data_IF_030071441911
#
_entry.id   IF_030071441911
#
_cell.length_a   1.000
_cell.length_b   1.000
_cell.length_c   1.000
_cell.angle_alpha   90.00
_cell.angle_beta   90.00
_cell.angle_gamma   90.00
#
_symmetry.space_group_name_H-M   'P 1'
#
loop_
_entity.id
_entity.type
_entity.pdbx_description
1 polymer ?
#
# COMPACT_ATOMS: atom_id res chain seq x y z
N UNK A 1 -6.89 71.54 -46.76
CA UNK A 1 -6.19 72.00 -45.00
C UNK A 1 -7.15 71.06 -44.48
N UNK A 2 -6.94 70.03 -43.27
CA UNK A 2 -8.08 69.36 -42.43
C UNK A 2 -8.29 67.99 -42.89
N UNK A 3 -7.13 67.14 -42.92
CA UNK A 3 -7.28 65.50 -42.63
C UNK A 3 -7.91 65.57 -41.34
N UNK A 4 -9.61 64.79 -41.06
CA UNK A 4 -9.96 63.78 -40.44
C UNK A 4 -10.07 61.99 -40.69
N UNK A 5 -8.82 61.59 -40.08
CA UNK A 5 -8.68 60.09 -39.65
C UNK A 5 -10.04 59.47 -39.06
N UNK A 6 -10.93 58.38 -40.18
CA UNK A 6 -11.48 57.87 -39.84
C UNK A 6 -10.65 55.97 -39.45
N UNK A 7 -10.77 55.71 -37.93
CA UNK A 7 -9.87 54.66 -37.80
C UNK A 7 -11.10 53.56 -37.62
N UNK A 8 -11.01 52.54 -39.13
CA UNK A 8 -11.75 51.67 -38.65
C UNK A 8 -11.22 50.56 -37.41
N UNK A 9 -12.16 50.23 -36.77
CA UNK A 9 -11.81 49.41 -35.38
C UNK A 9 -11.92 47.62 -35.96
N UNK A 10 -10.91 47.29 -36.57
CA UNK A 10 -11.28 46.12 -37.09
C UNK A 10 -11.55 45.16 -35.64
N UNK A 11 -12.43 44.63 -35.21
CA UNK A 11 -12.55 43.60 -34.41
C UNK A 11 -12.35 41.74 -34.84
N UNK A 12 -10.81 41.58 -34.48
CA UNK A 12 -10.80 40.49 -34.96
C UNK A 12 -10.95 39.46 -33.45
N UNK A 13 -12.08 38.85 -33.48
CA UNK A 13 -12.42 37.70 -33.09
C UNK A 13 -11.31 36.32 -33.28
N UNK A 14 -10.26 36.71 -32.71
CA UNK A 14 -9.86 35.24 -32.10
C UNK A 14 -10.95 34.18 -31.74
N UNK A 15 -10.93 33.52 -32.40
CA UNK A 15 -12.09 32.11 -32.31
C UNK A 15 -10.63 31.23 -31.65
N UNK A 16 -10.65 31.03 -30.04
CA UNK A 16 -9.70 30.11 -29.38
C UNK A 16 -10.53 29.02 -29.42
N UNK A 17 -9.59 28.10 -30.54
CA UNK A 17 -9.64 26.63 -30.68
C UNK A 17 -9.12 25.98 -29.44
N UNK A 18 -10.02 26.00 -28.36
CA UNK A 18 -9.66 25.03 -27.34
C UNK A 18 -9.71 23.81 -27.78
N UNK A 19 -7.66 23.44 -27.45
CA UNK A 19 -7.99 21.95 -27.57
C UNK A 19 -8.26 21.22 -26.47
N UNK A 20 -9.23 20.75 -27.03
CA UNK A 20 -9.67 19.62 -25.35
C UNK A 20 -8.22 18.86 -25.37
N UNK A 21 -7.49 18.82 -24.81
CA UNK A 21 -6.48 17.42 -24.50
C UNK A 21 -7.17 16.33 -23.82
N UNK A 22 -7.70 15.72 -24.86
CA UNK A 22 -8.03 14.24 -24.81
C UNK A 22 -7.17 13.38 -24.08
N UNK A 23 -8.01 13.22 -22.91
CA UNK A 23 -7.34 12.44 -21.35
C UNK A 23 -6.89 11.03 -22.38
N UNK A 24 -5.76 10.88 -22.72
CA UNK A 24 -5.28 9.64 -23.22
C UNK A 24 -5.75 8.44 -22.49
N UNK A 25 -6.45 7.89 -22.80
CA UNK A 25 -6.68 6.49 -21.94
C UNK A 25 -5.68 5.60 -21.45
N UNK A 26 -5.05 5.79 -20.48
CA UNK A 26 -4.28 4.59 -19.90
C UNK A 26 -4.66 3.31 -20.48
N UNK A 27 -4.24 2.60 -21.39
CA UNK A 27 -3.89 1.67 -21.96
C UNK A 27 -3.04 0.43 -21.12
N UNK A 28 -3.51 -0.63 -20.88
CA UNK A 28 -2.85 -1.44 -19.65
C UNK A 28 -1.99 -1.95 -20.50
N UNK A 29 -0.29 -1.47 -20.11
CA UNK A 29 1.04 -2.27 -20.43
C UNK A 29 1.10 -2.67 -22.22
N UNK A 30 2.36 -2.87 -22.75
CA UNK A 30 2.72 -2.95 -24.24
C UNK A 30 1.64 -4.34 -25.27
N UNK A 31 1.19 -3.84 -26.03
CA UNK A 31 0.59 -5.18 -26.91
C UNK A 31 1.40 -6.57 -26.44
N UNK A 32 3.03 -6.22 -26.55
CA UNK A 32 3.17 -7.41 -26.16
C UNK A 32 4.14 -7.92 -24.86
N UNK A 33 3.28 -7.56 -23.93
CA UNK A 33 3.32 -7.70 -22.44
C UNK A 33 2.04 -8.37 -21.68
N UNK A 34 2.18 -9.59 -20.84
CA UNK A 34 1.21 -10.27 -20.47
C UNK A 34 1.61 -10.43 -19.02
N UNK A 35 0.78 -10.51 -17.98
CA UNK A 35 0.52 -10.03 -16.50
C UNK A 35 0.32 -11.04 -15.50
N UNK A 36 0.68 -11.36 -14.59
CA UNK A 36 -0.24 -12.31 -13.48
C UNK A 36 -0.24 -11.70 -12.56
N UNK A 37 -0.72 -12.04 -11.58
CA UNK A 37 -0.77 -11.73 -9.85
C UNK A 37 -1.06 -13.67 -9.36
N UNK A 38 -0.14 -13.47 -8.82
CA UNK A 38 -0.15 -14.98 -7.55
C UNK A 38 0.02 -14.25 -6.38
N UNK A 39 -0.49 -15.40 -5.21
CA UNK A 39 -0.35 -15.07 -3.95
C UNK A 39 0.71 -16.40 -3.42
N UNK A 40 1.48 -15.85 -2.71
CA UNK A 40 2.61 -17.37 -1.87
C UNK A 40 2.55 -17.15 -0.83
N UNK A 41 3.14 -18.15 0.30
CA UNK A 41 3.12 -17.92 1.71
C UNK A 41 4.33 -17.41 1.96
N UNK A 42 4.21 -16.88 2.77
CA UNK A 42 5.61 -15.92 3.49
C UNK A 42 7.20 -16.35 3.30
N UNK A 43 6.85 -17.89 3.69
CA UNK A 43 7.84 -18.50 3.25
C UNK A 43 8.57 -18.72 2.04
N UNK A 44 7.41 -18.80 0.76
CA UNK A 44 7.77 -19.44 -0.35
C UNK A 44 8.55 -18.07 -0.96
N UNK A 45 7.45 -16.78 -0.53
CA UNK A 45 7.95 -15.59 -0.70
C UNK A 45 9.17 -14.87 -0.62
N UNK A 46 9.79 -15.53 0.51
CA UNK A 46 11.42 -14.98 1.38
C UNK A 46 12.04 -16.38 0.39
N UNK A 47 11.64 -16.84 0.09
CA UNK A 47 12.71 -18.08 -0.68
C UNK A 47 12.62 -17.70 -2.21
N UNK A 48 11.83 -16.91 -2.47
CA UNK A 48 11.59 -16.51 -4.11
C UNK A 48 12.37 -15.05 -4.04
N UNK A 49 12.26 -14.19 -3.22
CA UNK A 49 13.46 -13.16 -2.59
C UNK A 49 14.59 -13.46 -2.68
N UNK A 50 15.33 -14.03 -1.87
CA UNK A 50 16.49 -14.40 -1.08
C UNK A 50 17.13 -15.39 -2.00
N UNK A 51 16.79 -16.21 -2.99
CA UNK A 51 17.32 -16.72 -4.29
C UNK A 51 16.69 -15.90 -5.62
N UNK A 52 16.83 -14.97 -5.78
CA UNK A 52 16.25 -13.85 -6.98
C UNK A 52 18.01 -14.04 -7.59
N UNK A 53 17.76 -14.67 -8.96
CA UNK A 53 19.01 -14.86 -9.87
C UNK A 53 18.18 -14.58 -11.18
N UNK A 54 19.49 -14.60 -12.66
CA UNK A 54 18.99 -15.24 -13.80
C UNK A 54 18.64 -16.71 -14.03
N UNK A 55 18.18 -17.18 -13.00
CA UNK A 55 17.89 -18.81 -12.84
C UNK A 55 15.97 -18.34 -12.61
N UNK A 56 15.97 -17.64 -11.89
CA UNK A 56 14.55 -17.46 -11.82
C UNK A 56 13.39 -16.67 -12.16
N UNK A 57 14.43 -15.54 -13.09
CA UNK A 57 14.03 -14.15 -13.52
C UNK A 57 14.55 -13.92 -14.49
N UNK A 58 14.32 -13.30 -16.12
CA UNK A 58 15.04 -12.92 -16.72
C UNK A 58 15.66 -11.14 -16.58
N UNK A 59 16.45 -10.84 -16.94
CA UNK A 59 16.88 -9.39 -16.52
C UNK A 59 16.04 -8.52 -16.50
N UNK A 60 15.77 -7.61 -15.62
CA UNK A 60 14.73 -6.39 -15.81
C UNK A 60 15.13 -5.14 -14.58
N UNK A 61 15.34 -3.87 -14.78
CA UNK A 61 14.96 -3.06 -13.98
C UNK A 61 13.26 -2.96 -13.19
N UNK A 62 13.52 -2.41 -12.07
CA UNK A 62 12.41 -1.79 -11.52
C UNK A 62 12.45 -0.28 -11.34
N UNK A 63 12.16 0.91 -12.25
CA UNK A 63 12.42 2.17 -12.22
C UNK A 63 11.68 2.44 -11.31
N UNK A 64 10.42 2.44 -11.11
CA UNK A 64 9.48 3.33 -9.99
C UNK A 64 8.47 1.97 -9.60
N UNK A 65 7.75 2.69 -8.62
CA UNK A 65 6.34 1.97 -8.37
C UNK A 65 5.34 2.98 -7.57
N UNK A 66 4.55 3.03 -7.92
CA UNK A 66 3.16 3.72 -7.04
C UNK A 66 1.84 3.34 -7.26
N UNK A 67 1.21 3.54 -6.44
CA UNK A 67 -0.24 3.50 -6.17
C UNK A 67 -1.62 4.51 -5.75
N UNK A 68 -2.48 4.04 -7.11
CA UNK A 68 -3.65 5.30 -7.00
C UNK A 68 -4.37 4.09 -7.97
N UNK A 69 -5.66 4.90 -6.85
CA UNK A 69 -7.32 4.32 -7.23
C UNK A 69 -7.39 2.60 -7.28
N UNK A 70 -6.39 2.35 -6.31
CA UNK A 70 -6.34 0.36 -6.60
C UNK A 70 -5.42 -0.29 -7.52
N UNK A 71 -5.07 0.42 -8.22
CA UNK A 71 -3.93 0.12 -9.75
C UNK A 71 -2.35 0.48 -8.97
N UNK A 72 -1.89 -0.67 -8.96
CA UNK A 72 -0.42 -0.51 -8.84
C UNK A 72 0.29 -0.51 -9.94
N UNK A 73 1.09 0.41 -9.71
CA UNK A 73 2.04 0.87 -11.31
C UNK A 73 3.21 0.28 -11.14
N UNK A 74 4.14 -0.50 -11.59
CA UNK A 74 5.50 -0.98 -11.95
C UNK A 74 5.74 -0.23 -12.91
N UNK A 75 7.09 0.44 -13.02
CA UNK A 75 7.60 1.24 -13.92
C UNK A 75 8.74 0.26 -14.09
N UNK A 76 8.92 -0.47 -15.47
CA UNK A 76 10.65 -1.49 -15.55
C UNK A 76 11.13 -1.09 -17.06
N UNK A 77 12.41 -1.52 -16.57
CA UNK A 77 13.34 -1.03 -18.09
C UNK A 77 13.65 -2.70 -18.19
N UNK A 78 13.68 -3.13 -19.27
CA UNK A 78 14.45 -4.67 -19.79
C UNK A 78 14.99 -4.33 -21.49
N UNK A 79 15.56 -5.58 -21.77
CA UNK A 79 15.84 -5.66 -23.25
C UNK A 79 15.01 -7.10 -23.80
N UNK A 80 14.50 -6.49 -24.90
CA UNK A 80 13.85 -7.25 -26.03
C UNK A 80 13.14 -6.59 -27.33
N UNK A 81 11.90 -7.21 -27.15
CA UNK A 81 11.11 -6.38 -28.71
C UNK A 81 9.88 -7.52 -29.09
N UNK A 82 10.55 -8.31 -29.34
CA UNK A 82 10.14 -9.41 -30.98
C UNK A 82 9.49 -10.27 -30.01
N UNK A 83 9.95 -10.68 -28.74
CA UNK A 83 8.69 -12.14 -28.16
C UNK A 83 7.87 -11.35 -27.72
N UNK A 84 6.70 -11.59 -26.98
CA UNK A 84 5.75 -11.49 -25.56
C UNK A 84 6.44 -11.62 -24.15
N UNK A 85 6.66 -10.61 -23.47
CA UNK A 85 7.85 -10.30 -22.20
C UNK A 85 6.05 -11.32 -21.15
N UNK A 86 6.96 -11.93 -20.36
CA UNK A 86 5.59 -12.08 -19.36
C UNK A 86 6.63 -11.66 -17.91
N UNK A 87 5.43 -11.04 -17.09
CA UNK A 87 5.71 -10.78 -15.64
C UNK A 87 4.96 -11.14 -14.96
N UNK A 88 5.28 -11.80 -13.64
CA UNK A 88 4.46 -12.41 -12.35
C UNK A 88 4.66 -11.03 -11.40
N UNK A 89 3.55 -11.11 -11.08
CA UNK A 89 3.50 -10.12 -9.17
C UNK A 89 3.06 -11.37 -8.32
N UNK A 90 3.83 -11.34 -7.63
CA UNK A 90 3.71 -12.14 -6.20
C UNK A 90 3.85 -11.25 -5.32
N UNK A 91 2.38 -12.01 -4.26
CA UNK A 91 2.52 -11.18 -2.68
C UNK A 91 2.77 -11.69 -1.88
N UNK A 92 3.47 -11.81 -0.93
CA UNK A 92 3.05 -12.65 0.23
C UNK A 92 1.96 -12.88 1.44
N UNK A 93 1.10 -12.38 1.11
CA UNK A 93 -0.20 -12.05 1.64
C UNK A 93 -0.20 -12.51 3.33
N UNK A 94 0.54 -11.01 3.43
CA UNK A 94 0.78 -10.79 4.93
C UNK A 94 0.59 -9.01 4.68
N UNK A 95 -0.06 -8.19 5.57
CA UNK A 95 -0.12 -7.03 5.66
C UNK A 95 0.82 -6.58 6.94
N UNK A 96 1.86 -5.89 6.88
CA UNK A 96 2.37 -5.21 8.03
C UNK A 96 1.90 -4.52 8.76
N UNK A 97 1.79 -4.38 10.29
CA UNK A 97 1.27 -3.48 11.00
C UNK A 97 2.13 -1.94 11.15
N UNK A 98 1.83 -1.08 10.46
CA UNK A 98 2.19 0.31 10.73
C UNK A 98 0.78 1.06 10.03
N UNK A 99 1.20 2.30 9.94
CA UNK A 99 0.55 3.52 9.16
C UNK A 99 0.85 4.02 8.21
N UNK A 100 0.71 4.39 6.79
CA UNK A 100 -0.26 2.96 6.32
C UNK A 100 0.84 2.01 6.69
N UNK A 101 -0.21 0.62 6.59
CA UNK A 101 0.22 -0.81 6.65
C UNK A 101 0.77 -1.22 5.55
N UNK A 102 2.08 -2.13 5.36
CA UNK A 102 3.20 -1.80 4.57
C UNK A 102 2.67 -2.98 4.05
N UNK A 103 3.03 -3.37 2.55
CA UNK A 103 2.67 -4.87 1.87
C UNK A 103 3.80 -5.00 1.23
N UNK A 104 4.26 -6.47 0.75
CA UNK A 104 5.46 -6.49 0.09
C UNK A 104 5.10 -7.49 -1.64
N UNK A 105 5.85 -7.12 -2.61
CA UNK A 105 5.76 -7.65 -3.74
C UNK A 105 6.99 -7.90 -4.22
N UNK A 106 7.14 -9.14 -5.04
CA UNK A 106 8.46 -9.46 -5.83
C UNK A 106 7.73 -9.39 -7.37
N UNK A 107 8.32 -8.96 -8.12
CA UNK A 107 8.16 -8.83 -9.65
C UNK A 107 8.97 -10.42 -10.58
N UNK A 108 8.70 -11.15 -11.06
CA UNK A 108 9.93 -11.83 -11.81
C UNK A 108 9.17 -11.60 -13.81
N UNK A 109 10.26 -11.97 -14.31
CA UNK A 109 10.08 -11.68 -15.31
C UNK A 109 10.54 -13.03 -16.49
N UNK A 110 9.77 -13.39 -17.61
CA UNK A 110 10.18 -14.68 -18.38
C UNK A 110 9.92 -13.12 -19.77
N UNK A 111 11.14 -13.30 -20.26
CA UNK A 111 11.18 -12.71 -21.83
C UNK A 111 10.88 -13.59 -23.23
N UNK A 112 10.54 -15.29 -22.77
CA UNK A 112 10.78 -16.08 -24.12
C UNK A 112 11.71 -15.98 -24.94
N UNK A 113 12.73 -16.35 -24.81
CA UNK A 113 14.36 -15.90 -25.46
C UNK A 113 14.39 -15.36 -26.22
N UNK A 114 13.60 -14.28 -25.73
CA UNK A 114 13.76 -12.88 -26.70
C UNK A 114 15.03 -12.38 -26.73
N UNK A 115 16.04 -12.04 -28.17
CA UNK A 115 17.16 -12.06 -28.42
C UNK A 115 17.42 -10.79 -28.69
N UNK A 116 15.95 -10.02 -29.09
CA UNK A 116 16.23 -8.14 -29.51
C UNK A 116 16.98 -7.44 -28.26
N UNK A 117 17.40 -6.45 -29.28
CA UNK A 117 18.15 -5.43 -28.20
C UNK A 117 17.73 -3.95 -27.94
N UNK A 118 16.67 -4.15 -28.20
CA UNK A 118 15.86 -2.74 -27.98
C UNK A 118 15.60 -2.69 -26.37
N UNK A 119 15.89 -1.63 -26.03
CA UNK A 119 15.85 -1.36 -24.35
C UNK A 119 14.43 -0.60 -24.47
N UNK A 120 13.26 -1.56 -23.74
CA UNK A 120 12.08 -1.20 -23.19
C UNK A 120 11.78 -0.71 -21.91
N UNK A 121 10.90 0.49 -21.84
CA UNK A 121 10.30 0.81 -20.62
C UNK A 121 9.27 0.98 -21.15
N UNK A 122 8.30 0.43 -19.94
CA UNK A 122 7.09 0.25 -20.10
C UNK A 122 6.29 0.07 -18.38
N UNK A 123 5.14 0.85 -18.38
CA UNK A 123 5.04 0.61 -16.84
C UNK A 123 3.74 -0.51 -16.85
N UNK A 124 3.88 -1.47 -16.33
CA UNK A 124 2.93 -2.19 -15.95
C UNK A 124 1.63 -2.04 -14.68
N UNK A 125 0.37 -2.71 -15.19
CA UNK A 125 -0.56 -2.24 -14.15
C UNK A 125 -1.57 -3.54 -13.21
N UNK A 126 -1.33 -3.49 -12.51
CA UNK A 126 -1.48 -5.01 -11.42
C UNK A 126 -2.76 -3.85 -10.11
N UNK A 127 -4.10 -4.45 -10.75
CA UNK A 127 -5.32 -4.04 -10.04
C UNK A 127 -5.27 -4.69 -8.41
N UNK A 128 -5.44 -3.60 -7.74
CA UNK A 128 -4.90 -4.70 -6.06
C UNK A 128 -6.31 -5.42 -6.03
N UNK A 129 -7.05 -5.55 -6.53
CA UNK A 129 -8.51 -6.13 -6.31
C UNK A 129 -8.14 -7.70 -7.01
N UNK A 130 -7.18 -7.93 -7.77
CA UNK A 130 -6.53 -9.58 -7.91
C UNK A 130 -5.78 -9.74 -7.00
N UNK A 131 -4.85 -8.70 -5.96
CA UNK A 131 -4.30 -9.33 -4.69
C UNK A 131 -5.16 -9.71 -3.97
N UNK A 132 -6.20 -8.47 -3.41
CA UNK A 132 -6.72 -8.96 -2.09
C UNK A 132 -8.26 -8.93 -2.05
N UNK A 133 -8.53 -10.21 -3.26
CA UNK A 133 -10.07 -9.79 -3.89
C UNK A 133 -11.32 -8.69 -3.68
N UNK A 134 -12.06 -9.02 -2.71
CA UNK A 134 -13.01 -7.89 -2.47
C UNK A 134 -12.73 -6.44 -0.77
N UNK A 135 -11.47 -6.59 -0.71
CA UNK A 135 -10.72 -5.44 0.50
C UNK A 135 -10.54 -4.60 -0.87
N UNK A 136 -11.04 -3.77 -0.19
CA UNK A 136 -10.22 -2.02 -0.41
C UNK A 136 -9.56 -1.58 0.31
N UNK A 137 -8.08 -0.97 0.05
CA UNK A 137 -7.43 -0.48 0.73
C UNK A 137 -7.28 0.68 0.25
N UNK A 138 -7.72 1.70 0.79
CA UNK A 138 -6.98 3.05 -0.24
C UNK A 138 -5.51 3.96 0.17
N UNK A 139 -5.09 3.22 1.57
CA UNK A 139 -3.67 3.82 2.17
C UNK A 139 -2.86 2.79 2.21
N UNK A 140 -1.78 2.40 1.80
CA UNK A 140 -1.04 1.49 2.09
C UNK A 140 0.34 1.87 1.50
N UNK A 141 1.45 0.99 2.03
CA UNK A 141 2.95 1.01 1.20
C UNK A 141 3.15 0.17 0.93
N UNK A 142 3.85 0.11 -0.63
CA UNK A 142 4.39 -1.00 -1.39
C UNK A 142 5.75 -0.69 -1.36
N UNK A 143 6.16 -2.25 -0.80
CA UNK A 143 7.47 -2.50 -1.34
C UNK A 143 7.99 -3.34 -2.54
N UNK A 144 8.08 -2.91 -3.55
CA UNK A 144 8.60 -4.33 -4.70
C UNK A 144 9.83 -4.60 -4.56
N UNK A 145 10.07 -5.80 -5.27
CA UNK A 145 11.37 -6.25 -5.18
C UNK A 145 11.85 -7.20 -6.49
N UNK A 146 12.75 -7.13 -7.21
CA UNK A 146 12.69 -7.59 -8.21
C UNK A 146 13.42 -8.87 -8.32
N UNK A 147 12.47 -10.16 -9.02
CA UNK A 147 13.00 -11.45 -9.01
C UNK A 147 14.39 -11.81 -9.67
N UNK A 148 15.18 -10.59 -10.17
CA UNK A 148 16.46 -10.90 -11.07
C UNK A 148 17.80 -10.63 -9.91
N UNK A 149 17.40 -9.41 -9.40
CA UNK A 149 18.48 -9.01 -8.92
C UNK A 149 17.64 -8.37 -7.36
N UNK A 150 18.72 -8.97 -5.99
CA UNK A 150 17.80 -8.89 -4.98
C UNK A 150 17.85 -7.26 -4.54
N UNK A 151 19.00 -6.64 -4.75
CA UNK A 151 19.57 -5.82 -4.52
C UNK A 151 18.43 -4.27 -5.25
N UNK A 152 17.35 -4.91 -6.19
CA UNK A 152 16.88 -4.01 -7.37
C UNK A 152 15.33 -4.07 -6.59
N UNK A 153 15.29 -2.53 -6.17
CA UNK A 153 13.93 -2.40 -5.57
C UNK A 153 13.63 -1.08 -6.11
N UNK A 154 12.05 -0.95 -5.39
CA UNK A 154 11.24 0.43 -5.45
C UNK A 154 10.16 0.43 -4.21
N UNK A 155 10.12 1.66 -3.46
CA UNK A 155 9.78 1.89 -2.43
C UNK A 155 8.09 2.88 -2.58
N UNK A 156 7.10 2.70 -2.37
CA UNK A 156 5.96 3.51 -2.55
C UNK A 156 5.21 3.88 -0.97
N UNK A 157 5.74 5.19 -0.79
CA UNK A 157 4.76 5.12 0.44
C UNK A 157 3.51 6.11 0.70
N UNK A 158 2.28 5.58 1.18
CA UNK A 158 1.07 6.11 1.29
C UNK A 158 1.11 6.66 2.41
N UNK A 159 -0.16 7.91 2.30
CA UNK A 159 -0.52 9.28 3.63
C UNK A 159 -0.92 8.89 4.98
N UNK A 160 -0.80 7.33 4.97
CA UNK A 160 -1.36 6.54 6.00
C UNK A 160 -2.94 6.86 6.22
N UNK A 161 -3.16 6.68 7.68
CA UNK A 161 -4.62 6.65 8.01
C UNK A 161 -4.62 7.80 9.00
N UNK A 162 -5.62 9.02 9.43
CA UNK A 162 -6.06 9.82 10.43
C UNK A 162 -6.69 8.45 11.40
N UNK A 163 -5.86 8.63 12.61
CA UNK A 163 -6.69 8.16 13.87
C UNK A 163 -6.84 9.22 15.13
N UNK A 164 -7.06 10.59 14.82
CA UNK A 164 -7.50 11.16 16.01
C UNK A 164 -7.08 10.92 17.12
N UNK A 165 -6.05 10.66 17.58
CA UNK A 165 -5.30 10.38 19.32
C UNK A 165 -3.95 11.07 19.09
N UNK A 166 -4.03 11.72 20.55
CA UNK A 166 -2.62 12.34 20.87
C UNK A 166 -2.22 11.28 21.65
N UNK A 167 -0.60 11.47 21.27
CA UNK A 167 0.11 11.02 22.51
C UNK A 167 0.06 11.23 23.58
N UNK A 168 -0.13 10.72 24.51
CA UNK A 168 -0.12 11.16 25.85
C UNK A 168 0.15 10.18 27.79
N UNK A 169 0.71 10.87 28.31
CA UNK A 169 1.06 10.05 29.67
C UNK A 169 -0.28 10.12 30.16
N UNK A 170 -0.99 10.58 30.28
CA UNK A 170 -2.09 11.00 31.00
C UNK A 170 -3.51 10.02 30.62
N UNK A 171 -4.59 9.77 31.40
CA UNK A 171 -5.48 9.13 30.50
C UNK A 171 -6.61 10.01 30.30
N UNK A 172 -6.36 9.97 28.73
CA UNK A 172 -7.92 10.95 28.03
C UNK A 172 -7.69 10.21 26.58
N UNK A 173 -7.60 9.74 26.40
CA UNK A 173 -8.36 9.14 25.25
C UNK A 173 -8.89 7.12 25.36
N UNK A 174 -10.32 7.56 24.80
CA UNK A 174 -11.51 6.40 24.84
C UNK A 174 -11.39 5.41 24.01
N UNK A 175 -11.43 4.44 24.13
CA UNK A 175 -11.33 3.22 23.63
C UNK A 175 -11.70 1.87 23.50
N UNK A 176 -12.37 1.20 22.55
CA UNK A 176 -13.18 0.02 23.18
C UNK A 176 -12.54 -1.12 22.97
N UNK A 177 -11.77 -1.98 24.10
CA UNK A 177 -11.03 -3.81 24.03
C UNK A 177 -12.12 -4.60 23.07
N UNK A 178 -11.75 -4.96 21.52
CA UNK A 178 -12.44 -5.82 20.79
C UNK A 178 -11.21 -6.83 20.32
N UNK A 179 -11.42 -8.33 20.14
CA UNK A 179 -10.74 -8.95 19.79
C UNK A 179 -10.53 -9.24 18.56
N UNK A 180 -9.28 -8.79 17.95
CA UNK A 180 -9.05 -9.23 15.87
C UNK A 180 -8.88 -10.46 15.48
N UNK A 181 -9.33 -10.97 14.27
CA UNK A 181 -9.39 -11.94 14.16
C UNK A 181 -7.83 -12.56 13.74
N UNK A 182 -7.38 -11.58 13.59
CA UNK A 182 -5.60 -11.88 13.76
C UNK A 182 -5.01 -10.81 13.50
N UNK A 183 -3.92 -10.47 14.63
CA UNK A 183 -3.24 -9.74 14.83
C UNK A 183 -2.10 -10.29 15.64
N UNK A 184 -0.67 -9.65 16.09
CA UNK A 184 0.20 -9.46 17.51
C UNK A 184 -0.09 -8.81 18.13
N UNK A 185 0.26 -8.93 19.29
CA UNK A 185 0.05 -7.86 20.34
C UNK A 185 -0.13 -8.41 21.23
N UNK A 186 0.06 -7.53 22.68
CA UNK A 186 -0.53 -7.90 23.95
C UNK A 186 -2.22 -8.72 23.88
N UNK A 187 -2.18 -9.21 25.29
CA UNK A 187 -3.67 -9.57 25.67
C UNK A 187 -4.94 -10.37 24.29
N UNK A 188 -3.62 -11.44 23.89
CA UNK A 188 -4.12 -12.73 23.32
C UNK A 188 -4.60 -11.57 21.84
N UNK A 189 -4.31 -10.57 21.56
CA UNK A 189 -4.67 -9.91 19.94
C UNK A 189 -6.44 -9.43 20.42
N UNK A 190 -6.39 -8.68 21.47
CA UNK A 190 -7.20 -7.80 21.85
C UNK A 190 -6.54 -6.31 22.14
N UNK A 191 -6.91 -5.59 20.58
CA UNK A 191 -6.33 -4.10 20.36
C UNK A 191 -7.75 -3.27 21.05
N UNK A 192 -7.41 -2.36 20.99
CA UNK A 192 -8.06 -0.99 21.32
C UNK A 192 -8.98 -0.04 20.12
N UNK A 193 -10.02 -0.45 19.70
CA UNK A 193 -11.14 0.22 18.70
C UNK A 193 -10.68 1.53 18.89
N UNK A 194 -10.74 2.41 18.30
CA UNK A 194 -11.37 3.83 18.31
C UNK A 194 -12.66 4.08 17.35
N UNK A 195 -13.08 5.16 17.89
CA UNK A 195 -14.82 5.19 17.67
C UNK A 195 -14.88 5.27 15.92
N UNK A 196 -13.52 5.91 15.02
CA UNK A 196 -13.65 5.68 13.58
C UNK A 196 -13.52 4.75 13.09
N UNK A 197 -14.15 4.66 11.99
CA UNK A 197 -13.91 3.21 11.15
C UNK A 197 -13.48 3.54 9.62
N UNK A 198 -13.20 2.62 8.87
CA UNK A 198 -12.86 2.98 7.34
C UNK A 198 -13.87 2.40 6.52
N UNK A 199 -14.21 2.79 5.43
CA UNK A 199 -14.77 1.98 4.52
C UNK A 199 -14.26 0.90 4.13
N UNK A 200 -14.81 -0.62 3.56
CA UNK A 200 -14.27 -1.80 3.46
C UNK A 200 -13.94 -2.13 1.76
N UNK A 201 -15.03 -1.42 1.45
CA UNK A 201 -14.99 -1.38 -0.04
C UNK A 201 -16.12 -2.27 -0.67
N UNK A 202 -17.07 -3.18 0.38
CA UNK A 202 -17.33 -4.21 0.52
C UNK A 202 -19.04 -3.91 1.02
N UNK A 203 -20.21 -3.81 0.51
CA UNK A 203 -21.76 -3.51 0.89
C UNK A 203 -21.56 -2.15 2.19
N UNK A 204 -22.03 -2.41 3.13
CA UNK A 204 -22.26 -1.70 4.06
C UNK A 204 -20.82 -2.02 5.45
N UNK A 205 -20.00 -2.94 5.04
CA UNK A 205 -18.91 -3.28 5.69
C UNK A 205 -17.75 -1.74 5.49
N UNK A 206 -17.36 -1.87 7.39
CA UNK A 206 -16.54 -0.90 8.02
C UNK A 206 -15.59 -1.77 8.80
N UNK A 207 -14.06 -1.17 8.29
CA UNK A 207 -12.93 -1.65 9.33
C UNK A 207 -12.97 -0.77 10.55
N UNK A 208 -12.96 -1.49 11.55
CA UNK A 208 -12.04 -0.39 12.73
C UNK A 208 -11.00 0.26 12.52
N UNK A 209 -10.56 1.22 13.15
CA UNK A 209 -9.18 1.61 13.46
C UNK A 209 -8.80 1.31 14.47
N UNK A 210 -7.64 0.67 14.68
CA UNK A 210 -6.99 0.26 16.03
C UNK A 210 -5.64 1.04 16.61
N UNK A 211 -5.71 1.00 18.07
CA UNK A 211 -4.52 0.80 18.76
C UNK A 211 -4.38 -0.32 18.81
N UNK A 212 -3.07 -1.04 18.22
CA UNK A 212 -2.52 -2.62 18.95
C UNK A 212 -1.57 -2.25 19.75
N UNK A 213 -1.74 -2.80 21.04
CA UNK A 213 -0.64 -2.77 22.24
C UNK A 213 0.35 -3.60 21.94
N UNK A 214 1.73 -3.27 21.96
CA UNK A 214 3.07 -4.30 21.51
C UNK A 214 3.44 -3.80 22.86
N UNK A 215 3.33 -2.83 23.87
CA UNK A 215 4.07 -2.87 24.77
C UNK A 215 3.30 -2.52 26.18
N UNK A 216 3.48 -2.33 27.30
CA UNK A 216 3.31 -1.89 28.35
C UNK A 216 3.80 -1.47 29.37
N UNK A 217 3.19 -0.12 30.11
CA UNK A 217 3.87 0.40 31.17
C UNK A 217 4.28 -0.50 32.33
N UNK A 218 5.40 -0.62 33.08
CA UNK A 218 5.78 -1.95 34.06
C UNK A 218 4.65 -1.42 35.18
N UNK A 219 4.28 -0.15 35.14
CA UNK A 219 3.38 -0.19 36.47
C UNK A 219 2.31 -0.68 36.39
N UNK A 220 2.03 -0.86 35.37
CA UNK A 220 0.38 -1.37 34.69
C UNK A 220 0.51 -2.46 34.41
N UNK A 221 1.60 -3.28 34.28
CA UNK A 221 2.11 -4.64 33.60
C UNK A 221 0.51 -6.32 33.94
N UNK A 222 0.36 -5.56 35.35
CA UNK A 222 -0.92 -6.73 35.43
C UNK A 222 -2.15 -6.49 34.81
N UNK A 223 -2.19 -5.55 34.31
CA UNK A 223 -3.67 -5.30 33.81
C UNK A 223 -4.12 -6.00 32.27
N UNK A 224 -5.49 -6.60 32.21
CA UNK A 224 -5.80 -7.46 31.48
C UNK A 224 -6.82 -6.66 30.84
N UNK A 225 -7.32 -6.16 29.73
CA UNK A 225 -8.48 -6.00 29.57
C UNK A 225 -9.61 -6.87 29.34
N UNK A 226 -10.52 -6.37 28.96
CA UNK A 226 -11.96 -7.03 28.65
C UNK A 226 -12.63 -6.92 27.22
N UNK A 227 -12.42 -7.85 26.93
CA UNK A 227 -13.20 -7.46 25.23
C UNK A 227 -14.70 -6.99 25.39
N UNK A 228 -15.26 -6.23 24.61
CA UNK A 228 -16.58 -5.27 24.67
C UNK A 228 -16.33 -4.21 25.71
N UNK A 229 -15.65 -4.39 26.83
CA UNK A 229 -15.64 -2.53 27.33
C UNK A 229 -14.37 -1.28 26.74
N UNK A 230 -15.03 -0.51 27.69
CA UNK A 230 -14.46 0.52 27.03
C UNK A 230 -13.46 1.26 28.10
N UNK A 231 -12.40 1.75 27.36
CA UNK A 231 -11.58 2.12 28.55
C UNK A 231 -10.83 3.75 28.24
N UNK A 232 -10.58 4.52 28.98
CA UNK A 232 -9.65 5.69 29.06
C UNK A 232 -8.33 5.37 29.20
N UNK A 233 -7.72 5.63 28.41
CA UNK A 233 -5.85 5.41 28.20
C UNK A 233 -4.85 6.35 27.91
N UNK A 234 -3.47 6.47 27.93
CA UNK A 234 -2.97 7.40 27.44
C UNK A 234 -1.68 6.01 26.99
N UNK A 235 -1.38 6.37 25.71
CA UNK A 235 -0.50 5.75 24.79
C UNK A 235 0.35 6.89 24.23
N UNK A 236 1.31 6.11 23.43
CA UNK A 236 2.50 6.56 22.83
C UNK A 236 2.59 5.18 21.35
N UNK A 237 2.85 6.08 20.39
CA UNK A 237 3.18 4.97 18.98
C UNK A 237 4.66 4.67 19.33
N UNK A 238 4.70 3.07 18.93
CA UNK A 238 5.86 2.09 19.28
C UNK A 238 6.30 1.65 18.31
N UNK A 239 6.02 2.54 17.01
CA UNK A 239 7.13 1.54 15.66
C UNK A 239 8.00 0.31 15.92
N UNK A 240 9.26 0.51 16.68
CA UNK A 240 9.89 -0.81 16.82
C UNK A 240 9.78 -1.55 17.69
N UNK A 241 8.82 -2.47 17.79
CA UNK A 241 8.60 -3.86 18.31
C UNK A 241 8.69 -5.24 18.06
N UNK A 242 8.89 -5.96 18.83
CA UNK A 242 9.71 -7.44 18.50
C UNK A 242 7.78 -8.16 17.82
N UNK A 243 7.13 -7.50 17.78
CA UNK A 243 5.66 -7.98 16.58
C UNK A 243 5.80 -7.77 14.95
N UNK A 244 6.70 -6.32 15.03
CA UNK A 244 6.57 -5.76 13.45
C UNK A 244 6.95 -6.96 12.12
N UNK A 245 7.63 -8.17 12.53
CA UNK A 245 8.31 -9.37 11.36
C UNK A 245 7.33 -10.54 11.89
N UNK A 246 6.69 -10.29 13.27
CA UNK A 246 5.65 -11.52 13.04
C UNK A 246 4.24 -12.15 12.40
N UNK A 247 3.92 -13.09 11.60
CA UNK A 247 3.07 -12.88 10.51
C UNK A 247 2.04 -12.89 10.90
N UNK A 248 0.98 -11.54 10.74
CA UNK A 248 0.01 -11.51 11.33
C UNK A 248 -0.98 -12.36 9.78
N UNK A 249 -1.90 -12.72 10.00
CA UNK A 249 -2.82 -13.87 9.16
C UNK A 249 -2.88 -12.73 8.34
N UNK A 250 -3.22 -13.63 6.83
CA UNK A 250 -3.55 -13.57 5.90
C UNK A 250 -5.22 -12.67 5.45
N UNK A 251 -6.16 -12.31 6.72
CA UNK A 251 -7.13 -11.28 7.00
C UNK A 251 -6.68 -9.69 7.91
N UNK A 252 -6.62 -8.95 6.55
CA UNK A 252 -6.08 -7.62 7.25
C UNK A 252 -7.67 -7.15 7.73
N UNK A 253 -7.27 -6.81 8.93
CA UNK A 253 -8.51 -6.38 9.95
C UNK A 253 -8.83 -4.71 10.06
N UNK A 254 -8.03 -4.09 9.29
CA UNK A 254 -8.33 -2.65 9.39
C UNK A 254 -7.13 -2.18 9.78
N UNK A 255 -6.79 -0.89 9.73
CA UNK A 255 -5.77 0.11 9.55
C UNK A 255 -5.54 -0.14 11.16
N UNK A 256 -4.18 -0.44 11.57
CA UNK A 256 -3.52 0.11 13.29
C UNK A 256 -2.46 0.46 13.09
N UNK A 257 -2.37 1.16 14.32
CA UNK A 257 -1.15 1.71 14.85
C UNK A 257 -0.52 1.10 16.39
N UNK A 258 0.59 0.28 16.33
CA UNK A 258 1.24 -0.09 17.30
C UNK A 258 1.84 0.97 18.48
N UNK A 259 0.92 0.51 19.62
CA UNK A 259 1.42 1.75 20.98
C UNK A 259 1.75 1.24 22.32
N UNK A 260 2.84 1.96 22.65
CA UNK A 260 2.57 1.59 23.99
C UNK A 260 1.55 2.12 25.23
N UNK A 261 1.05 1.32 26.14
CA UNK A 261 -0.04 2.19 26.93
C UNK A 261 0.41 2.17 27.89
N UNK A 262 0.50 3.61 28.46
CA UNK A 262 0.91 4.25 29.67
C UNK A 262 0.19 4.55 30.81
N UNK A 263 -0.76 4.31 30.89
CA UNK A 263 -2.06 4.16 31.27
C UNK A 263 -3.01 3.73 31.22
N UNK A 264 -3.92 3.17 32.14
CA UNK A 264 -5.84 2.52 31.44
C UNK A 264 -6.23 2.48 32.69
N UNK A 265 -7.60 2.93 32.40
CA UNK A 265 -8.77 2.87 33.74
C UNK A 265 -9.96 2.39 32.52
N UNK A 266 -10.79 1.63 33.25
CA UNK A 266 -12.03 1.63 32.62
C UNK A 266 -13.05 2.76 32.97
N UNK A 267 -13.52 3.12 31.69
CA UNK A 267 -14.47 4.58 31.44
C UNK A 267 -15.79 4.41 31.96
#
# INVERSE_FOLDING_TARGET
>A
MKTHLAIILLAATFAFIGCSKDEEKETPSGEKTSLTTVKSSNSEFFNVKNNSSGATSDPFEILEVTFEDGLIKITVGYSGGCETHHFTLTWDEMMRSSNPPIMHLILTHDANNDFCEAYITETLYFPLENILDSIMITNVSINAYSGYNPSDSAIWIGDGYDFDFEESYNCNFVVTAQSVICGNGLYDNLWFAVEDSVYAGYGNYHFHKYLQPVAIDDAISEFIPVEGKQYIIGVIVKEEHKYLYEPVCLAYVGPSVPVKILCIEEY
#
